data_IF_973262189136
#
_entry.id   IF_973262189136
#
_cell.length_a   1.000
_cell.length_b   1.000
_cell.length_c   1.000
_cell.angle_alpha   90.00
_cell.angle_beta   90.00
_cell.angle_gamma   90.00
#
_symmetry.space_group_name_H-M   'P 1'
#
loop_
_entity.id
_entity.type
_entity.pdbx_description
1 polymer ?
#
# COMPACT_ATOMS: atom_id res chain seq x y z
N UNK A 1 -61.01 72.50 5.33
CA UNK A 1 -61.43 70.66 5.05
C UNK A 1 -60.07 70.41 5.30
N UNK A 2 -59.55 69.70 5.70
CA UNK A 2 -57.94 68.98 4.91
C UNK A 2 -57.96 67.26 5.15
N UNK A 3 -58.33 66.97 3.94
CA UNK A 3 -58.09 65.46 4.53
C UNK A 3 -56.35 64.93 4.22
N UNK A 4 -56.05 64.42 5.67
CA UNK A 4 -55.27 63.47 5.23
C UNK A 4 -55.08 62.03 4.88
N UNK A 5 -53.82 61.84 4.21
CA UNK A 5 -53.81 60.70 3.44
C UNK A 5 -52.61 59.94 3.92
N UNK A 6 -53.09 58.60 4.75
CA UNK A 6 -52.24 57.88 5.45
C UNK A 6 -51.65 56.76 4.59
N UNK A 7 -50.62 57.08 4.23
CA UNK A 7 -49.80 56.24 2.95
C UNK A 7 -49.13 55.13 4.04
N UNK A 8 -49.67 53.95 3.90
CA UNK A 8 -49.41 52.63 4.14
C UNK A 8 -48.06 51.78 3.10
N UNK A 9 -47.37 51.71 3.94
CA UNK A 9 -45.90 51.43 3.36
C UNK A 9 -45.87 50.23 3.83
N UNK A 10 -46.15 48.87 2.50
CA UNK A 10 -45.89 47.62 2.61
C UNK A 10 -44.64 47.60 2.44
N UNK A 11 -44.14 46.85 3.97
CA UNK A 11 -42.23 46.33 3.29
C UNK A 11 -42.70 44.98 3.18
N UNK A 12 -42.07 44.57 1.77
CA UNK A 12 -41.74 43.04 1.86
C UNK A 12 -40.38 42.66 2.14
N UNK A 13 -40.23 42.06 3.16
CA UNK A 13 -39.06 41.02 3.59
C UNK A 13 -39.36 39.57 2.90
N UNK A 14 -38.33 40.01 1.48
CA UNK A 14 -37.67 38.76 0.88
C UNK A 14 -36.90 38.26 1.45
N UNK A 15 -37.14 37.07 2.09
CA UNK A 15 -36.65 36.18 3.13
C UNK A 15 -35.76 35.31 1.62
N UNK A 16 -34.62 35.72 1.83
CA UNK A 16 -33.94 34.64 0.60
C UNK A 16 -33.49 33.63 1.68
N UNK A 17 -33.44 32.46 1.45
CA UNK A 17 -33.77 31.04 1.36
C UNK A 17 -32.54 30.67 0.63
N UNK A 18 -30.93 31.07 1.23
CA UNK A 18 -29.75 30.34 0.92
C UNK A 18 -29.79 29.27 1.64
N UNK A 19 -30.15 27.93 0.58
CA UNK A 19 -29.96 26.69 0.40
C UNK A 19 -28.82 26.25 -0.07
N UNK A 20 -27.99 26.22 0.90
CA UNK A 20 -26.51 25.93 1.46
C UNK A 20 -26.72 24.35 0.99
N UNK A 21 -26.57 23.81 -0.64
CA UNK A 21 -26.23 22.56 -1.27
C UNK A 21 -25.11 22.38 -0.32
N UNK A 22 -24.83 22.17 0.59
CA UNK A 22 -23.71 20.88 1.00
C UNK A 22 -23.33 19.84 0.00
N UNK A 23 -22.82 20.16 -0.88
CA UNK A 23 -21.88 19.24 -1.64
C UNK A 23 -21.36 18.10 -0.89
N UNK A 24 -21.76 17.00 -0.46
CA UNK A 24 -21.49 15.72 0.30
C UNK A 24 -20.53 15.18 -0.57
N UNK A 25 -19.19 15.44 -0.71
CA UNK A 25 -18.31 14.45 -1.28
C UNK A 25 -18.21 13.22 -1.07
N UNK A 26 -19.04 12.68 -1.34
CA UNK A 26 -18.93 10.76 -1.52
C UNK A 26 -18.06 10.43 -2.67
N UNK A 27 -16.85 10.49 -2.08
CA UNK A 27 -16.06 9.69 -2.56
C UNK A 27 -14.92 8.75 -1.76
N UNK A 28 -15.72 8.28 -1.06
CA UNK A 28 -14.87 7.46 -0.08
C UNK A 28 -15.55 6.05 -0.70
N UNK A 29 -14.30 5.45 -1.74
CA UNK A 29 -14.21 4.04 -1.94
C UNK A 29 -14.23 3.35 -0.97
N UNK A 30 -15.45 2.55 -0.11
CA UNK A 30 -15.25 1.54 0.11
C UNK A 30 -15.07 0.20 -0.07
N UNK A 31 -13.50 -0.33 -0.19
CA UNK A 31 -12.86 -1.34 -0.37
C UNK A 31 -12.93 -1.70 1.03
N UNK A 32 -13.19 -2.94 1.22
CA UNK A 32 -13.26 -3.90 2.07
C UNK A 32 -11.47 -4.20 2.69
N UNK A 33 -11.17 -3.50 3.59
CA UNK A 33 -9.59 -2.89 3.74
C UNK A 33 -9.32 -4.33 4.28
N UNK A 34 -8.55 -4.58 3.76
CA UNK A 34 -7.59 -5.72 4.56
C UNK A 34 -6.67 -5.10 5.17
N UNK A 35 -6.60 -6.33 6.72
CA UNK A 35 -5.45 -5.21 7.51
C UNK A 35 -3.88 -6.37 7.10
N UNK A 36 -3.13 -5.89 7.81
CA UNK A 36 -1.90 -6.46 7.87
C UNK A 36 -1.94 -8.09 8.55
N UNK A 37 -2.88 -8.29 9.93
CA UNK A 37 -2.75 -9.26 10.21
C UNK A 37 -3.45 -10.15 9.98
N UNK A 38 -4.16 -10.25 8.36
CA UNK A 38 -4.97 -10.94 7.90
C UNK A 38 -4.55 -11.58 6.28
N UNK A 39 -3.17 -10.49 6.52
CA UNK A 39 -2.04 -11.32 4.94
C UNK A 39 -1.13 -12.22 5.85
N UNK A 40 -0.98 -13.41 4.93
CA UNK A 40 0.41 -14.50 5.78
C UNK A 40 1.44 -13.76 5.38
N UNK A 41 2.83 -14.49 5.94
CA UNK A 41 3.86 -13.97 5.92
C UNK A 41 4.36 -14.01 4.53
N UNK A 42 5.39 -13.76 4.39
CA UNK A 42 6.22 -13.76 3.01
C UNK A 42 6.43 -15.19 2.89
N UNK A 43 6.01 -16.00 1.82
CA UNK A 43 7.07 -17.45 1.83
C UNK A 43 7.19 -17.39 0.18
N UNK A 44 8.20 -16.84 -0.33
CA UNK A 44 8.74 -16.62 -1.53
C UNK A 44 7.95 -16.61 -2.64
N UNK A 45 7.03 -16.43 -2.64
CA UNK A 45 5.85 -15.59 -3.51
C UNK A 45 5.94 -14.38 -3.98
N UNK A 46 6.05 -13.54 -4.55
CA UNK A 46 5.58 -11.92 -5.06
C UNK A 46 4.46 -11.75 -4.25
N UNK A 47 3.40 -12.27 -4.61
CA UNK A 47 2.02 -12.21 -4.10
C UNK A 47 1.04 -13.48 -4.00
N UNK A 48 0.10 -13.24 -3.34
CA UNK A 48 -0.90 -14.17 -2.75
C UNK A 48 -2.04 -13.98 -3.41
N UNK A 49 -3.12 -14.80 -3.68
CA UNK A 49 -4.52 -14.54 -3.95
C UNK A 49 -5.26 -14.36 -2.64
N UNK A 50 -6.25 -13.61 -2.75
CA UNK A 50 -6.70 -12.67 -1.68
C UNK A 50 -8.30 -12.92 -1.53
N UNK A 51 -9.19 -12.98 -0.33
CA UNK A 51 -10.79 -13.45 -1.13
C UNK A 51 -11.23 -14.28 -1.94
N UNK A 52 -10.64 -15.69 -1.76
CA UNK A 52 -10.72 -16.53 -3.24
C UNK A 52 -10.21 -16.08 -4.57
N UNK A 53 -9.52 -15.19 -4.82
CA UNK A 53 -9.03 -14.23 -5.98
C UNK A 53 -10.45 -13.64 -6.56
N UNK A 54 -11.47 -13.25 -6.11
CA UNK A 54 -12.85 -12.78 -6.27
C UNK A 54 -12.19 -10.86 -5.78
N UNK A 55 -12.53 -10.02 -7.16
CA UNK A 55 -12.36 -8.65 -6.60
C UNK A 55 -14.14 -8.16 -5.99
N UNK A 56 -13.71 -7.16 -4.76
CA UNK A 56 -14.99 -6.70 -4.52
C UNK A 56 -15.61 -5.36 -5.29
N UNK A 57 -15.63 -5.78 -6.18
CA UNK A 57 -16.60 -4.28 -7.10
C UNK A 57 -17.84 -4.52 -7.11
N UNK A 58 -18.49 -3.36 -6.59
CA UNK A 58 -20.36 -3.64 -6.71
C UNK A 58 -20.57 -3.31 -8.47
N UNK A 59 -22.00 -4.49 -8.37
CA UNK A 59 -22.37 -4.25 -9.68
C UNK A 59 -22.70 -2.03 -10.11
N UNK A 60 -22.86 -1.63 -8.96
CA UNK A 60 -22.91 -0.21 -9.35
C UNK A 60 -21.77 1.06 -9.83
N UNK A 61 -20.60 0.08 -9.57
CA UNK A 61 -19.02 0.28 -10.24
C UNK A 61 -19.30 -0.07 -11.29
N UNK A 62 -19.67 -0.75 -12.04
CA UNK A 62 -19.67 -1.60 -13.23
C UNK A 62 -19.45 -0.07 -14.13
N UNK A 63 -18.90 0.15 -14.82
CA UNK A 63 -19.09 1.16 -15.76
C UNK A 63 -18.08 1.14 -17.64
N UNK A 64 -18.43 1.71 -18.48
CA UNK A 64 -17.34 1.68 -19.73
C UNK A 64 -17.30 2.99 -19.93
N UNK A 65 -17.30 3.87 -18.94
CA UNK A 65 -16.79 5.16 -19.26
C UNK A 65 -15.38 5.00 -18.46
N UNK A 66 -14.11 5.33 -19.13
CA UNK A 66 -12.94 5.33 -18.44
C UNK A 66 -12.77 6.69 -17.34
N UNK A 67 -11.78 6.37 -16.69
CA UNK A 67 -11.70 7.23 -15.42
C UNK A 67 -10.75 6.88 -14.72
N UNK A 68 -9.72 8.07 -14.31
CA UNK A 68 -8.81 7.43 -13.02
C UNK A 68 -8.91 8.66 -11.49
N UNK A 69 -8.58 8.10 -10.77
CA UNK A 69 -8.94 8.86 -9.26
C UNK A 69 -7.91 8.24 -8.49
N UNK A 70 -7.37 9.23 -7.84
CA UNK A 70 -5.62 9.22 -6.65
C UNK A 70 -6.47 10.02 -5.44
N UNK A 71 -6.76 9.47 -4.31
CA UNK A 71 -6.59 9.87 -3.17
C UNK A 71 -5.81 10.43 -2.62
N UNK A 72 -6.39 11.35 -1.34
CA UNK A 72 -5.16 11.72 -0.64
C UNK A 72 -4.37 11.58 -0.36
N UNK A 73 -2.89 12.43 0.27
CA UNK A 73 -2.29 11.74 0.55
C UNK A 73 -2.57 11.68 2.20
N UNK A 74 -2.11 10.82 2.76
CA UNK A 74 -2.75 10.88 4.44
C UNK A 74 -1.49 11.91 4.94
N UNK A 75 -2.32 11.67 6.96
CA UNK A 75 -1.18 12.94 7.63
C UNK A 75 0.38 12.48 7.33
N UNK A 76 0.81 11.14 7.03
CA UNK A 76 2.42 11.03 6.84
C UNK A 76 2.78 11.45 5.74
N UNK A 77 2.26 11.55 4.47
CA UNK A 77 2.57 11.89 3.06
C UNK A 77 2.36 10.56 1.93
N UNK A 78 1.81 9.90 2.85
CA UNK A 78 1.43 8.04 2.22
C UNK A 78 0.33 8.28 1.16
N UNK A 79 0.59 7.38 0.26
CA UNK A 79 -0.85 7.05 -0.97
C UNK A 79 -1.96 6.45 0.15
N UNK A 80 -3.18 6.36 -1.21
CA UNK A 80 -4.53 5.65 -0.37
C UNK A 80 -4.46 4.93 -1.71
N UNK A 81 -5.72 5.10 -1.95
CA UNK A 81 -6.85 4.10 -2.60
C UNK A 81 -6.28 4.62 -4.07
N UNK A 82 -5.94 4.33 -5.67
CA UNK A 82 -5.50 4.73 -6.81
C UNK A 82 -6.41 3.54 -7.36
N UNK A 83 -7.85 4.65 -8.29
CA UNK A 83 -8.87 3.27 -8.71
C UNK A 83 -8.73 4.04 -10.53
N UNK A 84 -8.99 3.10 -11.06
CA UNK A 84 -9.45 3.46 -12.71
C UNK A 84 -10.65 2.73 -13.33
N UNK A 85 -11.65 3.48 -14.31
CA UNK A 85 -11.87 2.00 -15.17
C UNK A 85 -10.97 2.42 -16.46
N UNK A 86 -10.08 1.88 -16.58
CA UNK A 86 -9.16 1.38 -17.60
C UNK A 86 -9.81 1.16 -18.78
N UNK A 87 -9.89 2.22 -19.69
CA UNK A 87 -10.14 1.94 -21.45
C UNK A 87 -9.04 2.83 -21.76
N UNK A 88 -8.70 1.91 -23.65
CA UNK A 88 -7.65 2.16 -24.35
C UNK A 88 -7.92 3.66 -24.95
N UNK A 89 -8.72 4.67 -24.42
CA UNK A 89 -8.93 6.29 -24.66
C UNK A 89 -8.21 6.56 -24.06
N UNK A 90 -7.76 6.28 -22.72
CA UNK A 90 -6.97 6.56 -21.15
C UNK A 90 -5.54 6.05 -21.14
N UNK A 91 -5.04 5.30 -21.91
CA UNK A 91 -4.06 4.57 -22.47
C UNK A 91 -2.93 5.86 -23.05
N UNK A 92 -1.62 5.40 -22.82
CA UNK A 92 -0.10 6.29 -23.06
C UNK A 92 -0.30 6.19 -24.56
N UNK A 93 -0.47 7.79 -25.14
CA UNK A 93 0.09 7.58 -26.55
C UNK A 93 1.17 7.95 -26.51
N UNK A 94 2.19 8.57 -25.92
CA UNK A 94 3.17 8.91 -25.54
C UNK A 94 4.44 7.59 -24.78
N UNK A 95 5.80 8.16 -24.91
CA UNK A 95 6.46 7.68 -24.19
C UNK A 95 6.40 8.34 -22.86
N UNK A 96 6.77 7.17 -21.67
CA UNK A 96 6.58 7.79 -20.46
C UNK A 96 7.90 8.53 -20.26
N UNK A 97 7.55 9.90 -19.06
CA UNK A 97 8.70 11.26 -18.94
C UNK A 97 9.37 10.53 -17.71
N UNK A 98 9.83 11.41 -17.57
CA UNK A 98 10.79 11.29 -16.18
C UNK A 98 10.23 11.31 -14.67
N UNK A 99 10.04 10.55 -13.47
CA UNK A 99 9.53 10.56 -12.48
C UNK A 99 10.54 10.48 -11.32
N UNK A 100 12.04 11.08 -11.68
CA UNK A 100 13.05 11.40 -10.48
C UNK A 100 12.98 12.06 -9.54
N UNK A 101 12.44 13.50 -9.75
CA UNK A 101 11.72 14.13 -8.76
C UNK A 101 10.91 13.85 -7.90
N UNK A 102 9.92 13.15 -8.18
CA UNK A 102 8.73 12.44 -6.75
C UNK A 102 9.22 11.81 -5.81
N UNK A 103 9.18 11.98 -4.34
CA UNK A 103 10.01 11.32 -3.73
C UNK A 103 8.34 10.88 -2.81
N UNK A 104 8.40 9.74 -2.84
CA UNK A 104 6.95 9.05 -1.83
C UNK A 104 7.48 8.75 -0.34
N UNK A 105 6.83 8.97 0.68
CA UNK A 105 6.89 8.71 1.57
C UNK A 105 8.06 7.60 2.01
N UNK A 106 9.34 7.70 2.82
CA UNK A 106 10.11 6.63 2.76
C UNK A 106 11.11 6.55 1.85
N UNK A 107 11.00 7.59 0.79
CA UNK A 107 12.13 7.07 -0.17
C UNK A 107 13.57 7.39 0.34
N UNK A 108 14.33 6.10 -0.09
CA UNK A 108 16.05 6.34 -0.12
C UNK A 108 16.03 5.80 -1.44
N UNK A 109 17.05 6.46 -1.63
CA UNK A 109 18.15 5.61 -3.09
C UNK A 109 18.92 4.63 -2.37
N UNK A 110 18.79 3.65 -2.32
CA UNK A 110 19.89 2.61 -1.85
C UNK A 110 20.32 1.36 -3.09
N UNK A 111 21.70 1.06 -2.96
CA UNK A 111 22.20 0.14 -4.05
C UNK A 111 22.44 -0.82 -3.27
N UNK A 112 22.19 -2.21 -4.03
CA UNK A 112 22.90 -3.42 -3.26
C UNK A 112 23.35 -4.44 -4.73
N UNK A 113 24.08 -4.87 -4.90
CA UNK A 113 25.22 -5.60 -5.81
C UNK A 113 23.91 -7.23 -6.23
N UNK A 114 22.81 -7.79 -5.22
CA UNK A 114 22.37 -8.57 -5.28
C UNK A 114 21.42 -8.22 -6.03
N UNK A 115 20.63 -7.53 -6.28
CA UNK A 115 19.73 -6.70 -7.13
C UNK A 115 19.82 -6.50 -8.28
N UNK A 116 18.76 -6.73 -9.39
CA UNK A 116 19.07 -6.39 -10.63
C UNK A 116 18.78 -5.26 -10.94
N UNK A 117 19.60 -4.59 -11.56
CA UNK A 117 19.60 -2.97 -12.02
C UNK A 117 20.28 -2.04 -10.70
N UNK A 118 20.53 -2.89 -9.55
CA UNK A 118 21.16 -2.66 -8.16
C UNK A 118 20.27 -1.87 -7.52
N UNK A 119 19.34 -1.06 -7.89
CA UNK A 119 18.37 -0.14 -6.93
C UNK A 119 17.14 -1.15 -6.12
N UNK A 120 17.28 -0.70 -4.92
CA UNK A 120 16.61 -1.93 -4.14
C UNK A 120 14.97 -1.20 -4.59
N UNK A 121 15.03 0.26 -3.98
CA UNK A 121 13.39 0.70 -4.69
C UNK A 121 13.54 1.31 -5.43
N UNK A 122 12.39 1.24 -6.16
CA UNK A 122 11.34 2.20 -7.39
C UNK A 122 10.41 2.76 -6.67
N UNK A 123 10.05 4.53 -7.32
CA UNK A 123 8.81 4.53 -7.52
C UNK A 123 8.08 4.25 -8.20
N UNK A 124 7.27 2.95 -7.66
CA UNK A 124 6.21 2.12 -8.20
C UNK A 124 4.43 2.68 -8.28
N UNK A 125 4.27 2.98 -9.57
CA UNK A 125 2.77 3.70 -9.70
C UNK A 125 1.86 2.29 -8.72
N UNK A 126 1.08 2.94 -8.53
CA UNK A 126 -0.15 2.00 -8.20
C UNK A 126 -0.83 1.51 -9.13
N UNK A 127 -1.13 2.50 -10.07
CA UNK A 127 -1.75 2.27 -11.11
C UNK A 127 -0.55 2.74 -12.45
N UNK A 128 -0.02 1.61 -13.05
CA UNK A 128 1.18 1.77 -13.85
C UNK A 128 0.86 2.56 -14.77
N UNK A 129 2.04 3.25 -15.22
CA UNK A 129 2.03 4.53 -16.83
C UNK A 129 0.76 3.86 -17.99
N UNK A 130 1.21 2.54 -18.55
CA UNK A 130 1.13 1.88 -19.31
C UNK A 130 -1.03 1.84 -19.35
N UNK A 131 -1.60 2.02 -18.63
CA UNK A 131 -2.52 1.62 -17.93
C UNK A 131 -3.43 3.07 -17.70
N UNK A 132 -2.96 4.44 -17.72
CA UNK A 132 -3.61 6.04 -17.48
C UNK A 132 -2.38 6.81 -18.01
N UNK A 133 -1.42 6.26 -18.50
CA UNK A 133 -0.71 7.23 -18.59
C UNK A 133 -0.50 8.68 -18.03
N UNK A 134 -0.45 8.38 -16.56
CA UNK A 134 -0.07 9.66 -15.24
C UNK A 134 0.87 9.06 -14.83
N UNK A 135 1.84 9.81 -14.70
CA UNK A 135 3.76 10.22 -15.02
C UNK A 135 3.83 10.04 -13.72
N UNK A 136 4.17 11.69 -13.20
CA UNK A 136 4.81 11.69 -11.76
C UNK A 136 3.96 12.28 -11.06
N UNK A 137 2.77 11.19 -10.47
CA UNK A 137 1.94 12.11 -9.62
C UNK A 137 2.38 11.44 -8.19
N UNK A 138 2.07 12.48 -7.51
CA UNK A 138 3.21 11.69 -6.30
C UNK A 138 1.94 10.75 -5.10
N UNK A 139 0.66 11.37 -5.61
CA UNK A 139 -0.22 9.79 -5.21
C UNK A 139 -0.60 8.87 -5.68
N UNK A 140 0.06 8.56 -6.85
CA UNK A 140 0.10 7.25 -7.63
C UNK A 140 1.31 6.74 -7.75
N UNK A 141 2.30 7.14 -6.73
CA UNK A 141 3.61 6.79 -6.48
C UNK A 141 3.88 6.62 -4.99
N UNK A 142 4.34 4.88 -4.95
CA UNK A 142 4.84 4.72 -3.74
C UNK A 142 6.35 4.27 -3.50
N UNK A 143 6.94 4.14 -2.48
CA UNK A 143 8.31 3.37 -2.23
C UNK A 143 8.29 2.29 -2.39
N UNK A 144 8.48 1.64 -3.49
CA UNK A 144 8.31 -0.16 -3.41
C UNK A 144 9.66 -0.77 -3.85
N UNK A 145 9.86 -1.84 -3.57
CA UNK A 145 11.07 -2.21 -3.93
C UNK A 145 11.19 -3.00 -5.47
N UNK A 146 12.30 -3.35 -5.88
CA UNK A 146 12.50 -3.93 -7.21
C UNK A 146 11.87 -5.06 -7.44
N UNK A 147 11.42 -6.09 -6.64
CA UNK A 147 10.67 -7.28 -6.70
C UNK A 147 9.62 -7.15 -6.42
N UNK A 148 8.65 -6.37 -5.33
CA UNK A 148 7.10 -5.37 -5.57
C UNK A 148 7.39 -5.19 -6.99
N UNK A 149 7.85 -4.41 -7.66
CA UNK A 149 7.58 -3.49 -8.88
C UNK A 149 7.76 -4.65 -10.16
N UNK A 150 8.77 -5.15 -9.72
CA UNK A 150 9.02 -6.63 -11.00
C UNK A 150 8.07 -7.62 -11.00
N UNK A 151 8.28 -8.55 -10.01
CA UNK A 151 7.92 -9.63 -9.60
C UNK A 151 6.23 -10.04 -9.52
N UNK A 152 5.85 -8.60 -8.85
CA UNK A 152 4.63 -8.42 -7.88
C UNK A 152 3.33 -8.21 -8.56
N UNK A 153 3.55 -6.68 -9.03
CA UNK A 153 3.00 -5.73 -9.84
C UNK A 153 2.72 -5.94 -11.32
N UNK A 154 3.75 -5.91 -11.88
CA UNK A 154 4.16 -5.58 -13.14
C UNK A 154 3.19 -7.22 -14.30
N UNK A 155 3.13 -8.40 -13.48
CA UNK A 155 2.27 -9.38 -14.41
C UNK A 155 1.00 -9.18 -14.73
N UNK A 156 0.13 -8.49 -13.58
CA UNK A 156 -1.23 -8.17 -13.08
C UNK A 156 -1.04 -6.84 -14.13
N UNK A 157 0.02 -5.65 -14.02
CA UNK A 157 -1.00 -4.39 -14.99
C UNK A 157 -0.47 -5.15 -16.44
N UNK A 158 0.50 -5.88 -16.83
CA UNK A 158 0.38 -6.18 -18.00
C UNK A 158 -0.66 -6.94 -18.70
N UNK A 159 -1.45 -8.35 -17.85
CA UNK A 159 -2.16 -8.65 -18.09
C UNK A 159 -4.04 -7.58 -18.56
N UNK A 160 -3.92 -6.85 -17.53
CA UNK A 160 -5.15 -5.87 -17.83
C UNK A 160 -4.44 -5.17 -18.73
N UNK A 161 -3.77 -4.88 -19.14
CA UNK A 161 -3.37 -3.74 -20.49
C UNK A 161 -3.32 -4.75 -22.00
N UNK A 162 -3.05 -5.90 -21.77
CA UNK A 162 -2.95 -6.61 -22.64
C UNK A 162 -4.55 -6.64 -22.91
N UNK A 163 -5.44 -7.15 -22.34
CA UNK A 163 -6.83 -7.42 -22.60
C UNK A 163 -7.25 -5.99 -23.14
N UNK A 164 -6.91 -4.69 -22.37
CA UNK A 164 -7.03 -3.34 -23.42
C UNK A 164 -7.14 -3.70 -24.47
N UNK A 165 -5.91 -3.62 -24.73
CA UNK A 165 -5.76 -3.51 -26.85
C UNK A 165 -6.11 -4.32 -27.19
N UNK A 166 -6.36 -5.72 -26.64
CA UNK A 166 -6.86 -6.94 -27.70
C UNK A 166 -8.24 -7.23 -28.02
N UNK A 167 -9.33 -6.31 -26.71
CA UNK A 167 -10.54 -6.13 -27.11
C UNK A 167 -11.37 -4.92 -26.86
N UNK A 168 -10.74 -3.84 -27.05
CA UNK A 168 -11.08 -2.66 -26.61
C UNK A 168 -12.23 -2.20 -25.38
N UNK A 169 -12.81 -3.74 -24.36
CA UNK A 169 -12.87 -3.36 -23.31
C UNK A 169 -12.06 -2.83 -22.43
N UNK A 170 -13.49 -2.76 -21.35
CA UNK A 170 -12.68 -1.72 -20.19
C UNK A 170 -12.31 -3.14 -18.97
N UNK A 171 -11.81 -2.21 -18.04
CA UNK A 171 -11.05 -2.94 -17.14
C UNK A 171 -11.03 -2.33 -15.49
N UNK A 172 -11.94 -2.53 -14.67
CA UNK A 172 -12.42 -1.52 -13.36
C UNK A 172 -10.62 -2.40 -12.77
N UNK A 173 -10.36 -1.38 -12.29
CA UNK A 173 -8.46 -1.73 -11.49
C UNK A 173 -8.39 -0.33 -10.20
N UNK A 174 -8.51 -0.98 -9.20
CA UNK A 174 -8.16 -0.73 -7.90
C UNK A 174 -6.82 -1.08 -7.12
N UNK A 175 -5.68 -0.25 -7.04
CA UNK A 175 -4.73 -0.65 -6.02
C UNK A 175 -5.36 0.10 -4.83
N UNK A 176 -4.62 -0.76 -3.66
CA UNK A 176 -5.29 -0.19 -2.33
C UNK A 176 -3.19 -0.48 -1.44
N UNK A 177 -2.63 0.63 -1.23
CA UNK A 177 -1.28 -0.16 -0.85
C UNK A 177 -1.44 0.00 1.27
N UNK A 178 -0.91 -0.73 1.58
CA UNK A 178 -1.40 -1.61 2.84
C UNK A 178 0.15 -1.19 3.99
N UNK A 179 -0.39 -0.34 4.77
CA UNK A 179 0.71 0.34 5.62
C UNK A 179 0.04 0.20 6.93
N UNK A 180 0.90 -0.63 7.56
CA UNK A 180 1.15 -1.15 9.22
C UNK A 180 1.67 0.06 9.96
N UNK A 181 0.21 0.72 10.95
CA UNK A 181 0.61 1.83 11.95
C UNK A 181 0.82 3.07 10.93
N UNK A 182 2.64 3.30 11.63
CA UNK A 182 3.00 4.61 11.42
C UNK A 182 4.24 4.51 10.46
N UNK A 183 4.06 3.35 9.40
CA UNK A 183 4.82 3.09 8.61
C UNK A 183 4.96 3.52 7.57
N UNK A 184 6.52 4.60 7.02
CA UNK A 184 6.31 4.89 5.98
C UNK A 184 6.32 4.23 4.69
N UNK A 185 6.93 2.74 4.61
CA UNK A 185 6.69 2.19 3.49
C UNK A 185 5.34 0.90 3.60
N UNK A 186 4.64 0.59 2.80
CA UNK A 186 3.87 -0.15 2.53
C UNK A 186 4.44 -1.30 2.56
N UNK A 187 3.45 -2.32 3.62
CA UNK A 187 3.66 -3.49 3.68
C UNK A 187 3.65 -4.48 2.57
N UNK A 188 2.53 -4.34 1.29
CA UNK A 188 2.19 -4.26 -0.15
C UNK A 188 1.48 -3.67 -0.53
N UNK A 189 1.03 -4.36 -1.95
CA UNK A 189 -0.36 -3.92 -2.04
C UNK A 189 -1.79 -4.54 -2.68
N UNK A 190 -2.24 -4.31 -2.24
CA UNK A 190 -4.00 -5.34 -2.82
C UNK A 190 -4.20 -4.77 -4.36
N UNK A 191 -4.18 -5.37 -5.28
CA UNK A 191 -4.23 -5.38 -6.25
C UNK A 191 -5.84 -6.13 -6.64
N UNK A 192 -6.94 -5.16 -7.50
CA UNK A 192 -8.22 -6.23 -7.76
C UNK A 192 -8.44 -4.96 -9.34
N UNK A 193 -9.03 -6.44 -10.35
CA UNK A 193 -9.54 -5.79 -11.66
C UNK A 193 -10.59 -6.81 -11.90
N UNK A 194 -11.38 -6.21 -12.38
CA UNK A 194 -12.30 -6.68 -13.01
C UNK A 194 -12.67 -6.37 -14.95
N UNK A 195 -13.01 -7.31 -15.87
CA UNK A 195 -13.18 -6.78 -16.65
C UNK A 195 -15.12 -6.58 -16.96
N UNK A 196 -15.51 -5.47 -17.44
CA UNK A 196 -16.76 -4.95 -17.22
C UNK A 196 -17.37 -5.20 -18.43
N UNK A 197 -17.76 -5.30 -20.15
CA UNK A 197 -18.17 -5.65 -20.94
C UNK A 197 -18.38 -7.25 -20.60
N UNK A 198 -18.04 -8.13 -19.95
CA UNK A 198 -17.93 -9.56 -20.11
C UNK A 198 -17.88 -9.62 -18.79
N UNK A 199 -17.96 -8.97 -17.82
CA UNK A 199 -18.82 -9.33 -16.40
C UNK A 199 -17.83 -10.47 -15.61
N UNK A 200 -15.91 -9.89 -15.69
CA UNK A 200 -14.73 -10.69 -15.52
C UNK A 200 -14.17 -11.63 -16.35
N UNK A 201 -15.09 -12.29 -17.07
CA UNK A 201 -14.71 -13.72 -18.01
C UNK A 201 -13.15 -13.55 -18.71
N UNK A 202 -12.93 -12.24 -18.76
CA UNK A 202 -11.72 -11.57 -19.37
C UNK A 202 -10.53 -11.72 -18.55
N UNK A 203 -11.04 -10.54 -17.26
CA UNK A 203 -10.23 -10.11 -15.92
C UNK A 203 -10.75 -10.69 -14.80
N UNK A 204 -10.21 -11.18 -13.74
CA UNK A 204 -10.74 -11.29 -12.67
C UNK A 204 -9.32 -11.80 -11.71
N UNK A 205 -9.38 -10.16 -10.81
CA UNK A 205 -8.20 -11.14 -9.40
C UNK A 205 -8.37 -10.11 -8.22
N UNK A 206 -7.92 -10.58 -7.54
CA UNK A 206 -7.67 -10.21 -6.51
C UNK A 206 -6.72 -10.76 -5.46
N UNK A 207 -5.56 -10.08 -5.31
CA UNK A 207 -4.51 -10.08 -4.78
C UNK A 207 -3.51 -8.65 -4.04
N UNK A 208 -2.75 -9.67 -3.22
CA UNK A 208 -2.09 -9.16 -2.57
C UNK A 208 -0.38 -9.52 -2.83
N UNK A 209 0.32 -8.16 -2.92
CA UNK A 209 1.74 -8.23 -3.52
C UNK A 209 2.70 -8.04 -2.28
N UNK A 210 3.85 -8.79 -1.98
CA UNK A 210 4.48 -7.98 -1.12
C UNK A 210 5.74 -7.10 -1.06
N UNK A 211 5.79 -6.07 -0.26
CA UNK A 211 6.93 -5.08 -0.60
C UNK A 211 8.28 -5.52 -0.29
N UNK A 212 8.54 -6.59 -0.16
CA UNK A 212 9.50 -7.34 0.07
C UNK A 212 10.70 -7.44 -1.02
N UNK A 213 12.33 -7.34 -0.47
CA UNK A 213 13.29 -7.81 -1.46
C UNK A 213 13.83 -8.92 -0.78
N UNK A 214 14.25 -10.39 -1.52
CA UNK A 214 15.04 -11.02 -1.48
C UNK A 214 16.48 -11.20 -0.92
N UNK A 215 16.60 -11.46 0.49
CA UNK A 215 18.05 -11.17 0.85
C UNK A 215 17.89 -10.10 1.44
N UNK A 216 17.37 -9.06 1.40
CA UNK A 216 17.54 -7.52 1.85
C UNK A 216 16.58 -7.51 3.08
N UNK A 217 17.03 -7.12 4.40
CA UNK A 217 16.02 -6.68 5.33
C UNK A 217 15.36 -5.27 5.14
N UNK A 218 14.38 -4.83 5.22
CA UNK A 218 13.57 -3.73 5.07
C UNK A 218 13.33 -3.48 6.74
N UNK A 219 13.32 -1.77 6.94
CA UNK A 219 12.54 -1.25 8.23
C UNK A 219 11.71 -0.50 7.23
N UNK A 220 9.86 -0.78 7.50
CA UNK A 220 9.48 -0.58 7.28
C UNK A 220 8.72 1.24 7.60
N UNK A 221 9.43 1.00 8.87
CA UNK A 221 9.19 2.42 9.53
C UNK A 221 9.82 4.06 9.05
N UNK A 222 11.20 3.69 8.79
CA UNK A 222 12.04 4.92 8.24
C UNK A 222 12.10 4.24 6.51
N UNK A 223 12.42 3.11 5.63
CA UNK A 223 13.27 2.91 4.72
C UNK A 223 14.20 2.86 4.68
N UNK A 224 14.81 2.47 5.83
CA UNK A 224 16.29 1.86 5.63
C UNK A 224 16.19 0.99 5.47
N UNK A 225 17.66 0.06 4.76
CA UNK A 225 17.12 -1.33 4.57
C UNK A 225 19.03 -1.53 4.55
N UNK A 226 19.55 -2.91 4.64
CA UNK A 226 20.90 -3.38 4.80
C UNK A 226 20.63 -5.34 3.88
N UNK A 227 21.18 -5.72 3.48
CA UNK A 227 21.78 -7.78 3.63
C UNK A 227 21.26 -8.24 4.83
N UNK A 228 20.77 -9.37 4.57
CA UNK A 228 20.82 -10.13 5.12
C UNK A 228 22.00 -10.74 6.00
N UNK A 229 22.53 -10.73 7.15
CA UNK A 229 24.04 -11.27 7.74
C UNK A 229 25.02 -9.46 8.05
N UNK A 230 24.11 -8.65 6.68
CA UNK A 230 25.14 -8.02 6.96
C UNK A 230 24.36 -6.56 8.24
N UNK A 231 24.18 -7.24 9.26
CA UNK A 231 23.30 -6.01 10.01
C UNK A 231 24.45 -4.56 10.22
N UNK A 232 23.89 -3.24 9.87
CA UNK A 232 24.50 -2.58 10.26
C UNK A 232 24.30 -2.10 11.52
N UNK A 233 25.51 -2.47 12.48
CA UNK A 233 25.45 -1.42 13.66
C UNK A 233 24.61 -0.43 13.52
N UNK A 234 23.61 -0.84 14.61
CA UNK A 234 22.42 0.52 14.94
C UNK A 234 23.28 1.42 16.00
N UNK A 235 23.10 2.07 15.78
CA UNK A 235 24.46 3.46 16.77
C UNK A 235 24.02 2.73 17.80
N UNK A 236 25.15 2.90 18.58
CA UNK A 236 25.17 2.51 20.20
C UNK A 236 23.90 3.26 21.23
N UNK A 237 23.61 4.30 20.60
CA UNK A 237 22.33 5.15 21.42
C UNK A 237 21.09 4.93 21.25
N UNK A 238 20.45 3.64 20.34
CA UNK A 238 19.26 3.49 20.30
C UNK A 238 19.12 2.11 21.15
N UNK A 239 18.52 2.49 22.96
CA UNK A 239 17.92 1.62 23.64
C UNK A 239 16.37 1.60 23.88
N UNK A 240 16.47 0.52 22.95
CA UNK A 240 14.61 -0.14 22.98
C UNK A 240 13.92 -0.65 24.07
N UNK A 241 12.78 -1.42 23.80
CA UNK A 241 12.45 -2.12 24.87
C UNK A 241 11.86 -3.46 24.00
N UNK A 242 12.59 -4.51 24.37
CA UNK A 242 11.97 -5.62 23.87
C UNK A 242 11.61 -6.85 24.65
N UNK A 243 10.40 -7.78 24.52
CA UNK A 243 10.36 -9.16 25.35
C UNK A 243 11.12 -9.94 24.73
N UNK A 244 11.43 -10.60 25.73
CA UNK A 244 11.74 -11.67 25.78
C UNK A 244 11.62 -12.99 26.00
N UNK A 245 11.84 -14.22 24.99
CA UNK A 245 11.60 -15.39 25.47
C UNK A 245 12.60 -16.59 25.95
N UNK A 246 12.91 -16.09 27.55
CA UNK A 246 14.27 -17.04 27.93
C UNK A 246 14.31 -18.39 27.65
N UNK A 247 12.97 -19.18 27.61
CA UNK A 247 13.57 -20.54 27.13
C UNK A 247 14.15 -20.88 25.53
N UNK A 248 13.42 -19.86 24.60
CA UNK A 248 13.91 -20.20 23.35
C UNK A 248 15.21 -19.30 23.05
N UNK A 249 15.29 -18.14 23.69
CA UNK A 249 16.62 -16.93 23.68
C UNK A 249 16.19 -16.51 22.24
N UNK A 250 14.92 -15.93 22.38
CA UNK A 250 14.00 -15.26 20.97
C UNK A 250 13.58 -13.53 21.84
N UNK A 251 14.51 -12.73 21.19
CA UNK A 251 13.21 -11.47 21.51
C UNK A 251 12.82 -10.77 20.41
N UNK A 252 11.93 -10.22 21.12
CA UNK A 252 10.63 -9.49 20.26
C UNK A 252 10.28 -8.32 20.43
N UNK A 253 9.86 -7.37 19.20
CA UNK A 253 9.75 -5.73 19.80
C UNK A 253 8.68 -6.10 20.98
N UNK A 254 8.45 -5.08 21.38
CA UNK A 254 6.67 -4.52 22.48
C UNK A 254 5.84 -4.65 21.60
N UNK A 255 5.52 -4.33 20.09
CA UNK A 255 4.63 -3.89 18.96
C UNK A 255 4.22 -5.57 18.66
N UNK A 256 5.30 -6.48 18.40
CA UNK A 256 5.16 -7.81 18.27
C UNK A 256 3.92 -8.56 19.00
N UNK A 257 3.10 -8.87 17.64
CA UNK A 257 1.82 -9.71 17.78
C UNK A 257 2.10 -10.89 19.07
N UNK A 258 3.61 -12.05 18.39
CA UNK A 258 3.94 -12.96 18.89
C UNK A 258 4.26 -12.89 20.32
N UNK A 259 4.99 -11.60 20.87
CA UNK A 259 5.30 -11.11 22.35
C UNK A 259 3.94 -11.15 23.04
N UNK A 260 2.89 -10.86 22.56
CA UNK A 260 1.37 -11.60 23.68
C UNK A 260 1.40 -12.69 23.96
N UNK A 261 1.42 -13.58 23.38
CA UNK A 261 1.24 -14.79 23.54
C UNK A 261 2.39 -15.63 24.00
N UNK A 262 3.49 -15.27 24.63
CA UNK A 262 4.38 -15.73 25.45
C UNK A 262 3.95 -15.92 26.81
N UNK A 263 3.92 -17.22 27.48
CA UNK A 263 3.75 -17.33 28.51
C UNK A 263 4.82 -16.48 29.47
N UNK A 264 3.89 -16.22 30.89
CA UNK A 264 5.08 -15.67 31.48
C UNK A 264 6.20 -15.99 31.91
N UNK A 265 5.87 -16.95 32.34
CA UNK A 265 7.21 -17.69 33.03
C UNK A 265 8.40 -17.79 32.21
N UNK A 266 8.15 -17.63 30.65
CA UNK A 266 9.42 -17.66 29.83
C UNK A 266 9.57 -16.12 29.30
N UNK A 267 8.85 -15.00 29.81
CA UNK A 267 8.35 -13.49 29.48
C UNK A 267 9.54 -12.90 30.24
N UNK A 268 10.45 -11.64 29.49
CA UNK A 268 11.39 -10.80 30.54
C UNK A 268 11.26 -9.71 29.58
N UNK A 269 10.83 -8.64 29.88
CA UNK A 269 11.17 -6.91 29.43
C UNK A 269 12.42 -6.70 29.48
N UNK A 270 13.29 -6.26 28.68
CA UNK A 270 14.81 -5.85 28.55
C UNK A 270 14.53 -4.37 27.84
N UNK A 271 15.73 -3.24 28.56
CA UNK A 271 15.28 -2.11 28.20
C UNK A 271 16.78 -2.15 27.59
N UNK A 272 17.33 -1.91 26.58
CA UNK A 272 18.76 -1.94 26.10
C UNK A 272 19.04 -2.00 24.26
N UNK A 273 20.28 -2.02 24.37
CA UNK A 273 20.58 -2.59 23.20
C UNK A 273 20.62 -3.43 22.50
N UNK A 274 20.28 -3.86 20.74
CA UNK A 274 19.90 -4.90 20.03
C UNK A 274 21.27 -5.48 20.21
N UNK A 275 22.26 -5.29 20.30
CA UNK A 275 23.91 -5.67 19.88
C UNK A 275 23.85 -6.59 21.24
N UNK A 276 23.58 -6.30 22.59
CA UNK A 276 23.59 -6.41 23.93
C UNK A 276 22.90 -7.74 24.06
N UNK A 277 21.99 -8.14 23.31
CA UNK A 277 20.90 -9.27 23.26
C UNK A 277 21.60 -10.40 22.90
N UNK A 278 22.23 -9.87 21.26
CA UNK A 278 23.01 -10.90 20.46
C UNK A 278 24.04 -11.08 21.59
N UNK A 279 24.68 -10.43 21.77
CA UNK A 279 26.02 -11.12 22.63
C UNK A 279 25.84 -12.08 23.78
N UNK A 280 24.24 -11.97 24.41
CA UNK A 280 23.69 -12.80 25.21
C UNK A 280 23.45 -14.11 25.07
N UNK A 281 23.35 -14.17 23.45
CA UNK A 281 22.95 -15.32 22.76
C UNK A 281 21.46 -15.70 22.30
N UNK A 282 20.77 -14.61 22.60
CA UNK A 282 19.16 -14.02 22.14
C UNK A 282 19.42 -13.68 20.23
N UNK A 283 18.39 -14.51 20.04
CA UNK A 283 18.43 -14.03 18.73
C UNK A 283 17.02 -13.39 17.95
N UNK A 284 16.91 -12.76 17.17
CA UNK A 284 15.65 -11.43 16.72
C UNK A 284 14.40 -12.62 16.18
N UNK A 285 12.88 -12.21 16.48
CA UNK A 285 11.78 -13.23 16.33
C UNK A 285 11.77 -12.84 14.63
N UNK A 286 12.03 -11.65 13.92
CA UNK A 286 11.82 -11.20 12.94
C UNK A 286 12.74 -11.51 11.70
N UNK A 287 13.66 -12.95 12.50
CA UNK A 287 14.90 -13.48 11.31
C UNK A 287 14.24 -14.98 11.27
N UNK A 288 13.56 -15.43 12.42
CA UNK A 288 12.76 -16.65 12.68
C UNK A 288 12.22 -16.86 11.93
N UNK A 289 10.93 -15.67 11.64
CA UNK A 289 9.85 -16.07 10.67
C UNK A 289 10.12 -16.36 9.07
N UNK A 290 11.36 -15.56 8.74
CA UNK A 290 11.65 -15.98 7.53
C UNK A 290 12.49 -17.38 7.10
N UNK A 291 13.25 -17.78 8.42
CA UNK A 291 14.31 -19.12 8.69
C UNK A 291 13.11 -20.37 8.64
N UNK A 292 12.08 -20.44 9.63
CA UNK A 292 11.15 -21.20 9.78
C UNK A 292 10.59 -22.08 8.80
N UNK A 293 10.02 -21.08 7.73
CA UNK A 293 9.94 -22.15 6.43
C UNK A 293 10.44 -22.61 5.11
N UNK A 294 11.87 -22.21 5.73
CA UNK A 294 12.88 -22.88 4.91
C UNK A 294 13.46 -24.64 5.64
N UNK A 295 12.81 -24.79 6.69
CA UNK A 295 12.73 -26.35 7.52
C UNK A 295 11.71 -27.09 7.52
N UNK A 296 10.55 -26.87 7.00
CA UNK A 296 9.22 -27.23 7.29
C UNK A 296 9.12 -28.01 5.40
N UNK A 297 9.81 -27.69 4.94
CA UNK A 297 9.76 -28.63 3.25
C UNK A 297 10.47 -29.70 3.39
N UNK A 298 11.17 -30.20 4.44
CA UNK A 298 11.33 -31.66 4.28
C UNK A 298 11.24 -32.48 5.14
N UNK A 299 9.77 -32.94 5.14
CA UNK A 299 9.49 -34.13 5.46
C UNK A 299 8.11 -34.62 4.61
#
# INVERSE_FOLDING_TARGET
MRKRFISLALLVIFCFSVSACSFKDESVVSSKSISVSDIPEYSNSAYIKIDNNIPSFKDSEMTTKSFEKYSELDNLGRCSVAYACVGKDIMPAEKRGTIGSVKPSGWHTVKYDCIDGKYLYNRCHLIGYQLTGENANIKNLITGTRYLNVEGMLPFENMVADYVKETDNHVLYRVTPIFERDNLLVSGVQMEAKSVEDNGDGISFNVYCYNVQPDIVIDYKTGESWEVGNEKSISESDTRTYILNTNTKKFHLKSCSSAKNLPDKNREEYSGNRNDLISKGYEPVSYTHLRAHETDSYL
#
